data_IF_487185479737
#
_entry.id   IF_487185479737
#
_cell.length_a   1.000
_cell.length_b   1.000
_cell.length_c   1.000
_cell.angle_alpha   90.00
_cell.angle_beta   90.00
_cell.angle_gamma   90.00
#
_symmetry.space_group_name_H-M   'P 1'
#
loop_
_entity.id
_entity.type
_entity.pdbx_description
1 polymer ?
#
# COMPACT_ATOMS: atom_id res chain seq x y z
N UNK A 1 20.50 0.21 21.66
CA UNK A 1 20.54 1.09 22.91
C UNK A 1 21.60 0.92 23.76
N UNK A 2 21.99 -0.14 24.81
CA UNK A 2 23.36 -0.59 25.55
C UNK A 2 24.40 -0.18 24.89
N UNK A 3 24.46 -0.34 23.28
CA UNK A 3 26.18 0.30 22.74
C UNK A 3 26.46 1.61 22.48
N UNK A 4 24.79 2.38 22.71
CA UNK A 4 25.16 3.80 22.33
C UNK A 4 25.17 4.13 20.88
N UNK A 5 24.57 3.23 19.97
CA UNK A 5 24.34 3.75 18.70
C UNK A 5 23.12 4.64 18.59
N UNK A 6 24.20 6.00 17.39
CA UNK A 6 22.91 7.00 17.41
C UNK A 6 21.38 6.58 16.77
N UNK A 7 21.31 5.74 16.65
CA UNK A 7 19.88 5.17 16.07
C UNK A 7 19.52 3.88 15.84
N UNK A 8 18.34 3.35 16.49
CA UNK A 8 17.94 2.13 16.50
C UNK A 8 16.58 2.16 15.70
N UNK A 9 16.44 1.22 14.93
CA UNK A 9 14.77 0.93 13.94
C UNK A 9 14.47 -0.58 14.11
N UNK A 10 13.46 -0.48 14.98
CA UNK A 10 12.32 -1.70 15.13
C UNK A 10 11.56 -1.69 14.38
N UNK A 11 11.13 -3.23 13.83
CA UNK A 11 9.93 -3.06 13.08
C UNK A 11 9.10 -4.09 13.52
N UNK A 12 7.97 -4.25 13.81
CA UNK A 12 7.10 -5.22 14.70
C UNK A 12 5.79 -5.77 13.65
N UNK A 13 6.26 -6.52 12.71
CA UNK A 13 5.14 -7.09 11.75
C UNK A 13 3.90 -8.04 12.05
N UNK A 14 3.90 -8.19 13.74
CA UNK A 14 2.94 -8.84 14.05
C UNK A 14 1.43 -8.70 13.99
N UNK A 15 1.26 -7.02 14.35
CA UNK A 15 -0.22 -6.53 13.95
C UNK A 15 -0.74 -6.88 12.59
N UNK A 16 0.11 -6.15 11.27
CA UNK A 16 -0.65 -6.54 10.12
C UNK A 16 -1.06 -7.64 9.95
N UNK A 17 0.34 -8.71 9.89
CA UNK A 17 -0.02 -9.64 9.72
C UNK A 17 -1.49 -10.59 10.18
N UNK A 18 -1.52 -10.32 11.49
CA UNK A 18 -3.07 -10.94 11.96
C UNK A 18 -4.01 -9.81 11.49
N UNK A 19 -3.63 -8.74 11.27
CA UNK A 19 -4.94 -8.05 10.57
C UNK A 19 -5.63 -8.48 9.31
N UNK A 20 -4.33 -8.78 8.65
CA UNK A 20 -4.49 -9.37 7.57
C UNK A 20 -5.65 -10.62 7.68
N UNK A 21 -5.27 -11.66 8.25
CA UNK A 21 -6.27 -12.89 8.28
C UNK A 21 -7.52 -13.04 9.34
N UNK A 22 -7.29 -11.49 10.00
CA UNK A 22 -8.15 -11.56 11.19
C UNK A 22 -9.25 -10.65 10.98
N UNK A 23 -9.02 -9.31 10.37
CA UNK A 23 -9.35 -7.99 10.07
C UNK A 23 -9.47 -6.90 11.55
N UNK A 24 -9.32 -5.60 11.48
CA UNK A 24 -8.51 -5.00 11.90
C UNK A 24 -8.92 -5.17 13.06
N UNK A 25 -10.67 -5.24 13.64
CA UNK A 25 -10.84 -4.91 15.11
C UNK A 25 -11.06 -6.59 15.89
N UNK A 26 -11.06 -7.43 15.26
CA UNK A 26 -10.72 -8.75 15.90
C UNK A 26 -10.13 -8.28 17.02
N UNK A 27 -10.84 -9.64 17.98
CA UNK A 27 -10.01 -9.92 19.53
C UNK A 27 -8.56 -10.43 19.15
N UNK A 28 -8.26 -10.82 18.26
CA UNK A 28 -6.52 -11.58 18.56
C UNK A 28 -6.29 -10.38 17.95
N UNK A 29 -6.61 -9.71 17.05
CA UNK A 29 -5.93 -8.50 16.33
C UNK A 29 -5.39 -7.43 17.58
N UNK A 30 -6.52 -7.34 18.57
CA UNK A 30 -6.76 -6.46 19.31
C UNK A 30 -5.52 -7.05 20.48
N UNK A 31 -5.40 -8.53 20.51
CA UNK A 31 -4.31 -9.21 21.60
C UNK A 31 -3.03 -8.63 21.28
N UNK A 32 -2.99 -8.94 19.90
CA UNK A 32 -1.61 -8.83 19.41
C UNK A 32 -0.84 -7.29 19.34
N UNK A 33 -2.12 -6.16 19.53
CA UNK A 33 -1.83 -4.63 19.79
C UNK A 33 -1.07 -4.09 21.45
N UNK A 34 -2.03 -5.35 21.94
CA UNK A 34 -1.54 -5.39 23.56
C UNK A 34 -0.43 -5.73 23.56
N UNK A 35 -0.22 -6.73 23.32
CA UNK A 35 1.45 -7.76 22.97
C UNK A 35 2.88 -6.79 22.98
N UNK A 36 2.15 -5.91 21.56
CA UNK A 36 2.77 -4.70 21.18
C UNK A 36 3.00 -3.78 22.08
N UNK A 37 1.93 -3.15 22.99
CA UNK A 37 2.23 -2.42 24.09
C UNK A 37 3.03 -2.65 25.09
N UNK A 38 3.23 -3.90 25.47
CA UNK A 38 4.01 -4.55 26.60
C UNK A 38 5.55 -4.16 26.05
N UNK A 39 5.66 -4.69 24.94
CA UNK A 39 7.10 -4.96 24.29
C UNK A 39 7.77 -3.25 24.12
N UNK A 40 6.30 -2.29 23.91
CA UNK A 40 6.89 -0.84 23.83
C UNK A 40 7.22 -0.31 24.93
N UNK A 41 6.23 -0.66 26.14
CA UNK A 41 6.98 -0.66 27.51
C UNK A 41 7.94 -1.19 28.19
N UNK A 42 8.71 -2.19 27.47
CA UNK A 42 9.59 -2.86 27.91
C UNK A 42 11.21 -2.37 27.60
N UNK A 43 10.72 -1.54 26.45
CA UNK A 43 11.94 -0.83 25.23
C UNK A 43 11.84 0.64 26.29
N UNK A 44 10.67 1.48 26.45
CA UNK A 44 10.84 2.41 27.34
C UNK A 44 11.54 2.50 28.69
N UNK A 45 11.16 1.27 29.50
CA UNK A 45 11.86 1.13 30.71
C UNK A 45 13.31 0.85 30.36
N UNK A 46 13.79 0.29 29.39
CA UNK A 46 15.32 -0.10 29.18
C UNK A 46 15.84 1.21 28.86
N UNK A 47 15.27 2.05 27.88
CA UNK A 47 15.51 3.20 27.97
C UNK A 47 16.83 3.84 29.14
N UNK A 48 16.52 3.50 30.46
CA UNK A 48 17.06 4.35 31.29
C UNK A 48 18.33 4.07 31.88
N UNK A 49 18.94 2.59 31.29
CA UNK A 49 20.12 2.44 31.24
C UNK A 49 20.82 2.08 29.90
N UNK A 50 20.03 3.06 28.76
CA UNK A 50 20.74 3.29 27.41
C UNK A 50 22.21 4.26 27.66
N UNK A 51 23.43 3.64 27.08
CA UNK A 51 24.80 4.45 26.98
C UNK A 51 24.88 6.00 26.70
N UNK A 52 23.59 6.42 26.01
CA UNK A 52 23.23 7.99 25.63
C UNK A 52 21.63 8.07 25.79
N UNK A 53 21.35 9.42 25.94
CA UNK A 53 19.98 9.83 25.93
C UNK A 53 18.89 8.88 24.49
N UNK A 54 17.63 8.70 24.36
CA UNK A 54 17.01 8.00 23.64
C UNK A 54 15.94 9.24 23.80
N UNK A 55 14.99 9.29 22.33
CA UNK A 55 13.64 9.91 21.82
C UNK A 55 13.31 8.43 21.22
N UNK A 56 12.29 8.26 21.37
CA UNK A 56 11.38 7.57 21.22
C UNK A 56 10.07 8.04 20.08
N UNK A 57 10.22 7.23 18.79
CA UNK A 57 8.99 7.45 17.71
C UNK A 57 8.60 6.42 17.65
N UNK A 58 7.15 6.43 17.65
CA UNK A 58 6.70 5.17 17.20
C UNK A 58 5.51 5.54 15.59
N UNK A 59 5.57 4.96 14.70
CA UNK A 59 5.03 5.22 13.40
C UNK A 59 4.91 3.94 12.82
N UNK A 60 3.86 3.88 11.99
CA UNK A 60 3.56 3.05 11.06
C UNK A 60 3.76 3.33 9.82
N UNK A 61 4.09 1.99 8.95
CA UNK A 61 4.55 2.49 7.59
C UNK A 61 3.29 2.74 6.79
N UNK A 62 2.03 2.32 6.88
CA UNK A 62 0.97 1.98 5.97
C UNK A 62 -0.35 1.97 7.25
N UNK A 63 -1.88 1.89 6.95
CA UNK A 63 -2.58 1.71 7.24
C UNK A 63 -3.08 0.65 6.65
N UNK A 64 -4.10 0.01 7.07
CA UNK A 64 -4.62 -0.83 6.78
C UNK A 64 -6.53 -0.61 6.00
N UNK A 65 -7.02 -1.15 4.82
CA UNK A 65 -8.19 -1.05 4.29
C UNK A 65 -8.51 -2.45 4.56
N UNK A 66 -9.87 -2.60 4.92
CA UNK A 66 -10.91 -4.08 4.78
C UNK A 66 -12.39 -3.93 3.86
N UNK A 67 -12.49 -5.67 3.82
CA UNK A 67 -13.59 -5.74 3.11
C UNK A 67 -13.64 -7.13 2.38
N UNK A 68 -14.62 -7.29 1.60
CA UNK A 68 -14.89 -9.05 1.24
C UNK A 68 -13.90 -9.25 -0.20
N UNK A 69 -12.95 -9.84 -0.37
CA UNK A 69 -11.57 -10.39 -1.49
C UNK A 69 -12.42 -10.11 -2.70
N UNK A 70 -11.99 -9.84 -4.18
CA UNK A 70 -12.30 -9.67 -5.04
C UNK A 70 -12.74 -11.05 -5.47
N UNK A 71 -12.16 -11.89 -4.96
CA UNK A 71 -12.79 -13.32 -5.30
C UNK A 71 -14.34 -13.86 -4.78
N UNK A 72 -14.45 -13.34 -3.46
CA UNK A 72 -15.34 -13.49 -2.63
C UNK A 72 -16.86 -12.83 -2.91
N UNK A 73 -16.44 -11.70 -3.88
CA UNK A 73 -17.27 -10.77 -4.08
C UNK A 73 -17.79 -11.13 -5.90
N UNK A 74 -17.12 -12.03 -6.85
CA UNK A 74 -17.12 -12.29 -7.94
C UNK A 74 -17.14 -14.05 -8.37
N UNK A 75 -16.56 -14.58 -7.37
CA UNK A 75 -16.78 -16.29 -7.33
C UNK A 75 -15.27 -16.34 -8.46
N UNK A 76 -14.75 -15.63 -8.63
CA UNK A 76 -13.39 -16.00 -9.75
C UNK A 76 -12.57 -14.92 -9.11
N UNK A 77 -11.26 -15.11 -9.77
CA UNK A 77 -9.54 -14.16 -9.49
C UNK A 77 -9.57 -13.07 -10.87
N UNK A 78 -8.32 -11.57 -10.59
CA UNK A 78 -8.29 -11.18 -11.22
C UNK A 78 -7.68 -11.60 -12.50
N UNK A 79 -6.85 -12.73 -12.44
CA UNK A 79 -6.45 -13.48 -13.20
C UNK A 79 -7.28 -14.25 -14.05
N UNK A 80 -8.44 -14.76 -13.92
CA UNK A 80 -9.60 -15.13 -14.60
C UNK A 80 -10.24 -14.31 -15.18
N UNK A 81 -10.40 -12.68 -14.76
CA UNK A 81 -11.24 -11.80 -15.44
C UNK A 81 -9.86 -11.30 -16.67
N UNK A 82 -8.73 -11.42 -16.37
CA UNK A 82 -8.07 -11.47 -17.43
C UNK A 82 -7.80 -12.37 -18.46
N UNK A 83 -7.77 -13.43 -18.15
CA UNK A 83 -7.53 -14.72 -19.30
C UNK A 83 -9.15 -14.78 -20.10
N UNK A 84 -9.65 -14.04 -19.45
CA UNK A 84 -11.31 -14.14 -20.35
C UNK A 84 -11.03 -13.21 -21.26
N UNK A 85 -10.96 -12.53 -21.19
CA UNK A 85 -10.80 -11.33 -21.78
C UNK A 85 -9.36 -10.87 -22.68
N UNK A 86 -8.41 -11.54 -22.79
CA UNK A 86 -7.35 -11.97 -23.49
C UNK A 86 -7.85 -12.25 -24.66
N UNK A 87 -7.28 -12.18 -26.20
CA UNK A 87 -7.10 -12.47 -27.39
C UNK A 87 -7.40 -14.04 -27.68
N UNK A 88 -8.01 -14.86 -27.50
CA UNK A 88 -7.58 -16.58 -27.82
C UNK A 88 -6.37 -16.37 -28.94
N UNK A 89 -5.60 -17.05 -28.48
CA UNK A 89 -4.11 -17.78 -29.07
C UNK A 89 -4.33 -19.08 -29.16
N UNK A 90 -3.95 -20.27 -29.80
CA UNK A 90 -3.76 -21.82 -29.78
C UNK A 90 -2.65 -22.14 -28.57
N UNK A 91 -1.61 -21.13 -27.93
CA UNK A 91 -0.91 -21.63 -26.65
C UNK A 91 -0.80 -20.57 -26.14
N UNK A 92 -0.77 -21.15 -24.59
CA UNK A 92 -0.63 -19.78 -23.07
C UNK A 92 -1.83 -19.94 -22.28
N UNK A 93 -1.28 -19.57 -21.27
CA UNK A 93 -2.25 -18.97 -19.98
C UNK A 93 -1.98 -18.06 -19.65
N UNK A 94 -2.55 -17.44 -18.42
CA UNK A 94 -2.65 -16.64 -17.49
C UNK A 94 -1.64 -17.05 -16.21
N UNK A 95 -0.96 -16.74 -15.79
CA UNK A 95 -0.36 -17.19 -14.68
C UNK A 95 -1.03 -15.87 -12.98
N UNK A 96 -1.51 -16.82 -12.15
CA UNK A 96 -1.23 -15.90 -11.06
C UNK A 96 -0.15 -16.07 -10.21
N UNK A 97 0.58 -15.54 -9.88
CA UNK A 97 1.31 -14.99 -8.69
C UNK A 97 1.16 -14.35 -7.11
N UNK A 98 0.32 -14.07 -7.38
CA UNK A 98 -1.15 -13.38 -6.49
C UNK A 98 -0.74 -14.11 -5.19
N UNK A 99 -0.24 -13.90 -3.54
CA UNK A 99 -0.65 -14.92 -2.53
C UNK A 99 0.83 -15.06 -2.15
N UNK A 100 1.85 -14.88 -2.17
CA UNK A 100 3.09 -14.57 -1.50
C UNK A 100 2.63 -13.73 -0.15
N UNK A 101 2.35 -14.36 0.81
CA UNK A 101 2.70 -13.61 2.05
C UNK A 101 4.17 -13.18 2.06
N UNK A 102 3.91 -11.66 2.39
CA UNK A 102 4.98 -10.71 2.45
C UNK A 102 6.04 -10.89 3.23
N UNK A 103 5.36 -11.77 4.98
CA UNK A 103 6.05 -12.04 5.82
C UNK A 103 6.56 -13.67 5.74
N UNK A 104 6.05 -14.54 4.31
CA UNK A 104 6.26 -15.54 3.90
C UNK A 104 7.87 -16.13 3.60
N UNK A 105 8.35 -14.88 2.86
CA UNK A 105 9.49 -14.81 2.01
C UNK A 105 10.38 -14.35 2.75
N UNK A 106 10.33 -13.42 3.94
CA UNK A 106 11.26 -13.31 5.02
C UNK A 106 11.22 -14.23 6.45
N UNK A 107 10.26 -14.39 7.09
CA UNK A 107 9.88 -15.47 8.28
C UNK A 107 10.61 -16.83 7.88
N UNK A 108 9.33 -17.38 6.43
CA UNK A 108 9.90 -18.67 6.29
C UNK A 108 11.37 -19.04 5.71
N UNK A 109 11.95 -17.79 5.20
CA UNK A 109 13.43 -18.01 4.71
C UNK A 109 14.35 -18.10 6.18
N UNK A 110 14.17 -17.02 7.06
CA UNK A 110 14.64 -17.22 8.44
C UNK A 110 14.37 -18.34 9.12
N UNK A 111 13.32 -18.91 9.12
CA UNK A 111 12.81 -20.27 9.81
C UNK A 111 13.67 -21.61 8.82
N UNK A 112 14.02 -21.45 7.46
CA UNK A 112 14.47 -22.44 6.99
C UNK A 112 15.97 -22.65 7.49
N UNK A 113 16.86 -21.38 6.96
CA UNK A 113 17.98 -21.08 7.27
C UNK A 113 18.12 -21.77 8.81
N UNK A 114 17.57 -21.13 10.33
CA UNK A 114 17.77 -21.80 11.22
C UNK A 114 17.38 -23.71 11.60
N UNK A 115 16.32 -23.94 10.56
CA UNK A 115 16.05 -24.93 10.43
C UNK A 115 16.92 -25.99 9.70
N UNK A 116 17.47 -25.70 8.50
CA UNK A 116 18.15 -26.27 7.95
C UNK A 116 17.21 -27.15 6.66
N UNK A 117 16.10 -26.78 6.27
CA UNK A 117 15.33 -27.58 5.41
C UNK A 117 15.09 -27.13 4.62
N UNK A 118 16.19 -27.82 3.04
CA UNK A 118 15.55 -27.98 1.94
C UNK A 118 14.43 -27.48 1.51
N UNK A 119 14.04 -26.56 0.47
CA UNK A 119 12.61 -26.46 -0.01
C UNK A 119 12.55 -27.79 -0.99
N UNK A 120 11.14 -28.42 -0.30
CA UNK A 120 10.66 -29.14 -1.58
C UNK A 120 10.55 -28.23 -2.80
N UNK A 121 11.22 -28.63 -3.96
CA UNK A 121 10.87 -28.21 -5.24
C UNK A 121 9.26 -27.79 -5.46
N UNK A 122 9.40 -26.67 -5.23
CA UNK A 122 7.67 -26.17 -5.31
C UNK A 122 7.69 -26.83 -7.50
N UNK A 123 7.04 -27.62 -7.53
CA UNK A 123 6.81 -28.17 -8.60
C UNK A 123 7.58 -26.94 -9.82
N UNK A 124 8.46 -28.08 -10.20
CA UNK A 124 8.77 -27.05 -11.91
C UNK A 124 7.37 -27.20 -12.68
N UNK A 125 6.76 -26.30 -12.64
CA UNK A 125 5.66 -25.93 -14.13
C UNK A 125 6.50 -25.78 -14.81
N UNK A 126 6.20 -26.71 -15.92
CA UNK A 126 6.38 -26.57 -17.26
C UNK A 126 6.52 -25.14 -17.76
N UNK A 127 7.24 -24.54 -18.07
CA UNK A 127 7.15 -23.27 -18.71
C UNK A 127 6.64 -23.66 -20.01
N UNK A 128 4.87 -23.62 -20.19
CA UNK A 128 4.37 -23.25 -20.80
C UNK A 128 4.41 -21.83 -21.08
N UNK A 129 3.81 -21.37 -22.71
CA UNK A 129 4.07 -19.67 -22.90
C UNK A 129 3.28 -19.74 -22.30
N UNK A 130 3.68 -18.62 -21.12
CA UNK A 130 2.66 -17.67 -20.54
C UNK A 130 2.45 -16.29 -21.71
N UNK A 131 0.84 -15.93 -21.40
CA UNK A 131 0.40 -14.89 -22.48
C UNK A 131 0.37 -13.79 -21.22
N UNK A 132 0.30 -13.90 -20.32
CA UNK A 132 -0.21 -12.97 -19.16
C UNK A 132 1.02 -13.67 -18.00
N UNK A 133 1.00 -12.68 -16.59
CA UNK A 133 1.24 -12.77 -15.28
C UNK A 133 0.23 -11.51 -14.87
N UNK A 134 -0.22 -12.00 -13.66
CA UNK A 134 -0.98 -11.40 -12.54
C UNK A 134 -0.40 -11.56 -11.40
N UNK A 135 0.02 -10.25 -11.00
CA UNK A 135 0.25 -10.37 -9.02
C UNK A 135 -0.37 -9.70 -8.40
N UNK A 136 -1.15 -10.14 -7.33
CA UNK A 136 -1.43 -9.20 -6.26
C UNK A 136 -0.78 -8.40 -5.42
N UNK A 137 -1.16 -7.54 -4.85
CA UNK A 137 -0.49 -6.70 -3.49
C UNK A 137 -1.78 -6.05 -2.67
N UNK A 138 -2.30 -6.85 -2.10
CA UNK A 138 -3.40 -6.57 -1.44
C UNK A 138 -4.49 -5.52 -2.64
N UNK A 139 -5.45 -4.30 -2.78
CA UNK A 139 -5.72 -4.25 -3.25
C UNK A 139 -5.23 -3.70 -4.66
N UNK A 140 -4.23 -3.80 -4.85
CA UNK A 140 -3.56 -3.27 -5.96
C UNK A 140 -3.45 -4.96 -7.02
N UNK A 141 -3.69 -4.79 -8.49
CA UNK A 141 -3.05 -5.53 -9.10
C UNK A 141 -1.85 -5.34 -10.18
N UNK A 142 -1.17 -6.33 -10.64
CA UNK A 142 -0.04 -5.86 -11.73
C UNK A 142 -0.16 -7.17 -12.66
N UNK A 143 -0.83 -6.54 -14.01
CA UNK A 143 -0.68 -7.42 -14.93
C UNK A 143 0.27 -7.51 -16.12
N UNK A 144 1.49 -7.92 -16.13
CA UNK A 144 2.03 -8.19 -17.09
C UNK A 144 1.98 -8.63 -18.52
N UNK A 145 1.72 -8.22 -19.91
CA UNK A 145 1.75 -9.02 -21.05
C UNK A 145 2.79 -9.59 -21.28
N UNK A 146 2.90 -11.10 -21.69
CA UNK A 146 4.11 -11.86 -21.68
C UNK A 146 4.76 -11.62 -23.52
N UNK A 147 3.81 -10.98 -24.05
CA UNK A 147 4.06 -10.86 -25.74
C UNK A 147 5.56 -9.75 -26.09
N UNK A 148 6.36 -8.99 -25.37
CA UNK A 148 7.30 -8.56 -25.75
C UNK A 148 7.78 -7.92 -24.18
N UNK A 149 9.03 -8.14 -24.48
CA UNK A 149 10.41 -8.09 -23.39
C UNK A 149 10.17 -6.25 -22.96
N UNK A 150 9.07 -5.55 -22.95
CA UNK A 150 8.71 -4.32 -22.33
C UNK A 150 7.42 -3.85 -22.42
N UNK A 151 7.23 -2.74 -21.92
CA UNK A 151 5.96 -2.36 -21.31
C UNK A 151 5.16 -2.16 -22.88
N UNK A 152 4.07 -2.84 -23.08
CA UNK A 152 3.11 -2.31 -23.81
C UNK A 152 2.81 -0.63 -23.79
N UNK A 153 1.99 0.31 -24.89
CA UNK A 153 1.29 1.00 -24.75
C UNK A 153 -0.36 0.28 -25.09
N UNK A 154 -0.80 1.54 -24.29
CA UNK A 154 -2.71 1.19 -24.33
C UNK A 154 -3.44 0.96 -25.55
N UNK A 155 -2.54 1.86 -26.75
CA UNK A 155 -2.87 1.60 -27.57
C UNK A 155 -2.17 -0.01 -28.51
N UNK A 156 -1.31 -0.39 -27.83
CA UNK A 156 -0.58 -2.27 -28.22
C UNK A 156 -1.68 -2.77 -27.61
N UNK A 157 -2.02 -2.83 -26.30
CA UNK A 157 -3.29 -3.66 -25.66
C UNK A 157 -4.46 -3.55 -26.55
N UNK A 158 -4.65 -2.28 -27.09
CA UNK A 158 -6.09 -2.45 -27.68
C UNK A 158 -6.63 -2.87 -28.99
N UNK A 159 -4.95 -2.92 -29.52
CA UNK A 159 -4.89 -3.43 -31.12
C UNK A 159 -4.39 -5.29 -30.98
N UNK A 160 -3.81 -5.77 -29.46
CA UNK A 160 -3.74 -6.90 -29.11
C UNK A 160 -4.92 -7.52 -28.94
N UNK A 161 -5.73 -7.04 -27.57
CA UNK A 161 -6.88 -7.51 -26.54
C UNK A 161 -7.56 -6.44 -26.64
N UNK A 162 -8.34 -6.44 -27.67
CA UNK A 162 -9.37 -5.02 -27.68
C UNK A 162 -10.33 -5.39 -26.80
N UNK A 163 -11.08 -6.40 -25.93
CA UNK A 163 -11.85 -7.01 -24.65
C UNK A 163 -11.45 -5.97 -23.43
N UNK A 164 -9.74 -6.21 -23.49
CA UNK A 164 -9.31 -6.53 -22.07
C UNK A 164 -9.59 -5.07 -20.98
N UNK A 165 -8.78 -3.90 -21.50
CA UNK A 165 -9.22 -3.12 -20.93
C UNK A 165 -10.78 -2.55 -20.84
N UNK A 166 -11.37 -2.50 -22.14
CA UNK A 166 -12.94 -2.52 -21.83
C UNK A 166 -13.44 -3.21 -21.07
N UNK A 167 -13.40 -4.36 -20.40
CA UNK A 167 -13.84 -5.46 -19.40
C UNK A 167 -13.31 -4.99 -18.09
N UNK A 168 -12.07 -4.51 -17.99
CA UNK A 168 -11.53 -4.10 -16.47
C UNK A 168 -12.05 -2.52 -16.19
N UNK A 169 -12.27 -2.01 -17.03
CA UNK A 169 -13.04 -0.96 -16.90
C UNK A 169 -13.82 -0.70 -16.42
N UNK A 170 -14.99 -1.35 -16.52
CA UNK A 170 -16.31 -1.52 -16.99
C UNK A 170 -16.45 -2.49 -15.33
N UNK A 171 -15.52 -3.10 -14.40
CA UNK A 171 -15.66 -3.85 -13.16
C UNK A 171 -16.23 -3.29 -12.42
N UNK A 172 -17.47 -3.84 -11.54
CA UNK A 172 -17.86 -2.97 -10.81
C UNK A 172 -17.18 -2.57 -9.23
N UNK A 173 -16.16 -3.47 -9.46
CA UNK A 173 -14.93 -3.78 -8.16
C UNK A 173 -13.17 -3.31 -8.24
N UNK A 174 -13.10 -2.69 -9.67
CA UNK A 174 -12.27 -2.07 -10.17
C UNK A 174 -12.72 -0.84 -10.24
N UNK A 175 -11.63 0.03 -9.79
CA UNK A 175 -11.69 1.51 -9.01
C UNK A 175 -10.80 2.56 -10.41
N UNK A 176 -9.66 2.00 -10.58
CA UNK A 176 -9.11 2.58 -11.61
C UNK A 176 -7.94 1.85 -12.28
N UNK A 177 -7.11 1.70 -13.26
CA UNK A 177 -6.40 1.51 -13.77
C UNK A 177 -5.19 2.17 -14.33
N UNK A 178 -3.91 2.32 -14.40
CA UNK A 178 -2.86 3.49 -15.00
C UNK A 178 -2.44 2.18 -16.11
N UNK A 179 -2.31 2.71 -16.98
CA UNK A 179 -1.65 2.62 -18.33
C UNK A 179 -1.15 3.31 -18.93
N UNK A 180 0.43 3.29 -20.18
CA UNK A 180 1.16 4.29 -21.05
C UNK A 180 0.13 4.33 -22.01
N UNK A 181 0.08 5.57 -22.28
CA UNK A 181 -0.20 6.19 -23.76
C UNK A 181 0.64 6.01 -24.53
N UNK A 182 0.87 5.54 -26.09
CA UNK A 182 1.90 5.99 -26.56
C UNK A 182 2.28 7.88 -27.07
N UNK A 183 1.14 8.27 -27.23
CA UNK A 183 0.18 10.17 -27.40
C UNK A 183 0.47 10.81 -26.02
N UNK A 184 0.11 10.40 -24.79
CA UNK A 184 -0.75 10.71 -23.98
C UNK A 184 0.32 10.29 -23.05
N UNK A 185 1.17 9.96 -22.55
CA UNK A 185 2.28 9.57 -21.62
C UNK A 185 1.35 8.65 -20.15
N UNK A 186 1.91 8.65 -18.91
CA UNK A 186 0.47 7.82 -17.63
C UNK A 186 -0.75 8.25 -17.81
N UNK A 187 -1.57 7.40 -18.08
CA UNK A 187 -3.15 7.45 -17.63
C UNK A 187 -3.83 6.72 -17.16
N UNK A 188 -4.13 6.96 -16.25
CA UNK A 188 -5.60 6.47 -15.65
C UNK A 188 -6.79 6.66 -16.13
N UNK A 189 -7.51 5.19 -15.68
CA UNK A 189 -8.25 4.86 -16.85
C UNK A 189 -9.09 4.47 -15.59
N UNK A 190 -10.73 4.98 -15.74
CA UNK A 190 -11.79 4.46 -14.60
C UNK A 190 -13.23 4.54 -15.45
N UNK A 191 -14.13 3.30 -14.95
CA UNK A 191 -15.27 3.35 -15.87
C UNK A 191 -16.29 4.49 -16.74
N UNK A 192 -16.28 5.29 -15.95
CA UNK A 192 -16.66 6.83 -16.45
C UNK A 192 -16.10 8.08 -16.95
N UNK A 193 -14.83 7.79 -16.80
CA UNK A 193 -13.99 8.84 -17.52
C UNK A 193 -12.07 8.70 -17.40
N UNK A 194 -11.52 9.56 -18.08
CA UNK A 194 -10.04 9.26 -17.92
C UNK A 194 -9.71 10.66 -17.35
N UNK A 195 -8.37 10.27 -16.76
CA UNK A 195 -7.01 11.02 -16.22
C UNK A 195 -5.71 11.02 -17.34
N UNK A 196 -5.76 12.15 -17.37
CA UNK A 196 -4.27 12.08 -18.22
C UNK A 196 -3.23 12.86 -17.66
N UNK A 197 -2.43 12.30 -16.77
CA UNK A 197 -1.99 12.23 -15.46
C UNK A 197 -0.70 13.42 -15.86
N UNK A 198 0.07 13.10 -16.66
CA UNK A 198 1.18 14.33 -17.06
C UNK A 198 0.32 15.92 -18.15
N UNK A 199 -0.57 15.58 -18.27
CA UNK A 199 -1.17 16.78 -18.83
C UNK A 199 -2.20 17.50 -17.60
N UNK A 200 -2.54 16.73 -16.92
CA UNK A 200 -3.62 17.30 -15.36
C UNK A 200 -4.73 17.49 -16.08
N UNK A 201 -5.59 16.64 -17.52
CA UNK A 201 -6.54 16.48 -17.67
C UNK A 201 -7.30 15.51 -17.36
N UNK A 202 -8.76 15.89 -17.37
CA UNK A 202 -9.75 14.88 -16.95
C UNK A 202 -10.81 15.43 -17.89
N UNK A 203 -11.05 13.79 -18.39
CA UNK A 203 -12.40 13.62 -19.62
C UNK A 203 -13.38 12.60 -18.80
N UNK A 204 -14.65 13.19 -18.62
CA UNK A 204 -15.73 12.22 -17.92
C UNK A 204 -15.59 12.78 -16.50
N UNK A 205 -15.81 11.57 -15.37
CA UNK A 205 -15.62 11.71 -14.10
C UNK A 205 -13.96 11.36 -14.10
N UNK A 206 -13.40 12.32 -12.85
CA UNK A 206 -12.29 11.64 -12.59
C UNK A 206 -12.17 10.23 -11.51
N UNK A 207 -11.08 9.47 -12.32
CA UNK A 207 -11.52 8.18 -11.61
C UNK A 207 -10.40 7.90 -10.18
N UNK A 208 -9.79 8.77 -10.01
CA UNK A 208 -8.99 9.52 -8.74
C UNK A 208 -9.75 9.90 -7.94
N UNK A 209 -10.68 10.25 -8.42
CA UNK A 209 -11.50 11.50 -7.40
C UNK A 209 -11.88 11.27 -5.95
N UNK A 210 -12.36 9.35 -5.92
CA UNK A 210 -12.88 8.92 -4.80
C UNK A 210 -10.84 8.24 -3.31
N UNK A 211 -9.88 8.35 -4.34
CA UNK A 211 -8.83 7.97 -3.26
C UNK A 211 -8.33 8.95 -3.05
N UNK A 212 -7.31 9.67 -3.58
CA UNK A 212 -6.70 10.91 -2.32
C UNK A 212 -6.16 12.35 -3.02
N UNK A 213 -6.12 13.42 -3.08
CA UNK A 213 -5.75 14.47 -4.09
C UNK A 213 -4.32 14.72 -4.02
N UNK A 214 -3.79 13.44 -3.46
CA UNK A 214 -2.06 13.33 -4.08
C UNK A 214 -2.13 12.02 -5.11
N UNK A 215 -3.31 11.22 -5.53
CA UNK A 215 -3.14 9.73 -6.10
C UNK A 215 -2.73 10.16 -7.50
N UNK A 216 -3.02 11.36 -8.15
CA UNK A 216 -2.58 11.36 -9.31
C UNK A 216 -0.67 11.60 -9.32
N UNK A 217 -0.31 12.33 -8.66
CA UNK A 217 1.44 12.62 -8.15
C UNK A 217 1.93 11.32 -8.24
N UNK A 218 1.10 10.55 -7.32
CA UNK A 218 2.01 8.71 -7.24
C UNK A 218 1.95 8.32 -8.03
N UNK A 219 1.04 8.03 -8.87
CA UNK A 219 0.92 7.52 -9.39
C UNK A 219 1.73 8.00 -11.47
N UNK A 220 1.49 9.46 -11.56
CA UNK A 220 2.86 9.43 -12.40
C UNK A 220 4.41 9.30 -11.85
N UNK A 221 4.45 9.27 -10.69
CA UNK A 221 5.89 8.98 -9.99
C UNK A 221 6.10 6.86 -9.79
N UNK A 222 5.26 6.41 -9.91
CA UNK A 222 5.23 4.95 -9.87
C UNK A 222 5.46 4.60 -11.66
N UNK A 223 4.47 5.39 -12.52
CA UNK A 223 4.50 4.92 -13.87
C UNK A 223 6.27 5.42 -14.77
N UNK A 224 6.61 5.81 -14.31
CA UNK A 224 8.33 6.59 -14.09
C UNK A 224 9.19 4.97 -13.47
N UNK A 225 8.97 4.09 -12.95
CA UNK A 225 9.79 2.95 -12.48
C UNK A 225 10.10 2.39 -13.74
N UNK A 226 11.35 1.30 -13.51
CA UNK A 226 11.59 0.50 -14.63
C UNK A 226 10.91 -0.47 -14.99
N UNK A 227 10.18 -1.09 -13.79
CA UNK A 227 9.55 -2.59 -14.18
C UNK A 227 7.82 -2.02 -13.86
N UNK A 228 7.55 -1.37 -13.86
CA UNK A 228 5.82 -1.18 -14.22
C UNK A 228 5.18 -1.84 -14.93
N UNK A 229 4.42 -2.79 -14.65
CA UNK A 229 3.46 -3.51 -15.29
C UNK A 229 2.96 -2.89 -16.42
N UNK A 230 2.33 -3.74 -17.43
CA UNK A 230 1.93 -3.44 -18.66
C UNK A 230 0.16 -2.54 -18.35
N UNK A 231 -0.67 -3.36 -17.52
CA UNK A 231 -1.66 -2.45 -16.48
C UNK A 231 -1.72 -2.66 -15.19
N UNK A 232 -1.66 -1.75 -14.52
CA UNK A 232 -1.83 -1.56 -12.68
C UNK A 232 -3.18 -1.41 -12.42
N UNK A 233 -4.18 -2.39 -11.61
CA UNK A 233 -5.67 -1.96 -11.41
C UNK A 233 -5.59 -1.52 -9.96
N UNK A 234 -6.11 -0.93 -9.64
CA UNK A 234 -6.83 -0.97 -8.10
C UNK A 234 -7.95 -1.09 -8.09
N UNK A 235 -8.32 -1.58 -6.58
CA UNK A 235 -9.92 -1.91 -6.54
C UNK A 235 -11.09 -1.16 -6.65
N UNK A 236 -12.07 -0.62 -6.74
CA UNK A 236 -13.17 0.13 -5.90
C UNK A 236 -12.65 0.39 -4.60
N UNK A 237 -12.93 1.57 -4.15
CA UNK A 237 -13.20 2.05 -2.71
C UNK A 237 -14.10 3.03 -2.31
N UNK A 238 -15.28 2.12 -1.45
CA UNK A 238 -16.37 3.07 -0.73
C UNK A 238 -16.19 3.61 0.37
N UNK A 239 -16.01 5.19 0.25
CA UNK A 239 -15.83 6.25 1.34
C UNK A 239 -16.68 6.23 2.66
N UNK A 240 -17.95 5.47 2.34
CA UNK A 240 -19.37 5.64 3.15
C UNK A 240 -18.92 4.79 3.95
N UNK A 241 -18.31 3.49 3.47
CA UNK A 241 -18.20 2.27 4.31
C UNK A 241 -16.75 1.89 4.68
N UNK A 242 -15.85 2.48 3.97
CA UNK A 242 -14.27 2.73 4.27
C UNK A 242 -13.89 1.20 4.13
N UNK A 243 -14.60 0.76 2.62
CA UNK A 243 -14.36 -0.55 2.18
C UNK A 243 -14.08 -0.75 1.10
N UNK A 244 -12.89 -1.52 0.48
CA UNK A 244 -12.89 -2.03 -0.77
C UNK A 244 -12.20 -3.41 -1.08
N UNK A 245 -11.51 -4.24 -1.82
CA UNK A 245 -11.39 -5.54 -2.13
C UNK A 245 -10.09 -5.92 -2.16
N UNK A 246 -9.46 -6.69 -1.74
CA UNK A 246 -8.06 -7.00 -2.34
C UNK A 246 -7.89 -8.56 -2.92
N UNK A 247 -7.45 -8.35 -3.80
CA UNK A 247 -7.04 -9.50 -5.18
C UNK A 247 -6.34 -10.40 -4.95
N UNK A 248 -5.61 -10.41 -3.64
CA UNK A 248 -5.34 -11.22 -2.61
C UNK A 248 -6.74 -12.29 -1.41
N UNK A 249 -6.72 -12.93 -0.78
CA UNK A 249 -7.49 -14.12 0.17
C UNK A 249 -7.04 -13.18 1.22
N UNK A 250 -6.92 -12.05 1.83
CA UNK A 250 -6.85 -10.75 2.55
C UNK A 250 -7.91 -10.25 3.11
N UNK A 251 -8.81 -10.44 4.30
CA UNK A 251 -9.73 -9.45 4.96
C UNK A 251 -9.46 -8.35 5.38
N UNK A 252 -8.25 -7.91 5.92
CA UNK A 252 -8.19 -6.21 5.14
C UNK A 252 -6.26 -6.59 4.96
N UNK A 253 -6.45 -5.19 3.79
CA UNK A 253 -5.54 -5.12 2.94
C UNK A 253 -4.56 -3.91 2.95
N UNK A 254 -3.46 -3.73 2.34
CA UNK A 254 -2.53 -2.41 1.77
C UNK A 254 -2.12 -3.24 0.34
N UNK A 255 -1.19 -2.18 -0.10
CA UNK A 255 -0.43 -2.55 -1.28
C UNK A 255 -1.28 -1.45 -2.67
N UNK A 256 -2.54 -0.99 -2.41
CA UNK A 256 -2.94 0.37 -3.27
C UNK A 256 -3.37 1.64 -2.98
N UNK A 257 -4.56 2.07 -3.23
CA UNK A 257 -5.14 3.39 -2.83
C UNK A 257 -6.76 2.85 -2.10
N UNK A 258 -6.79 4.13 -1.73
CA UNK A 258 -8.51 4.39 -1.12
C UNK A 258 -8.32 3.40 1.00
N UNK A 259 -8.73 4.63 1.42
CA UNK A 259 -9.41 4.42 2.74
C UNK A 259 -8.12 4.04 3.60
N UNK A 260 -8.45 3.84 4.87
CA UNK A 260 -7.31 3.91 6.11
C UNK A 260 -5.57 3.33 5.47
N UNK A 261 -5.86 2.29 5.14
CA UNK A 261 -3.99 2.03 4.05
C UNK A 261 -3.28 3.07 3.99
N UNK A 262 -4.19 4.21 3.55
CA UNK A 262 -3.24 5.19 2.54
C UNK A 262 -2.81 6.43 4.01
N UNK A 263 -3.61 6.41 4.72
CA UNK A 263 -3.23 7.11 6.32
C UNK A 263 -1.85 6.53 7.44
N UNK A 264 -0.90 6.69 7.56
CA UNK A 264 0.04 6.29 8.59
C UNK A 264 -0.10 7.15 9.59
N UNK A 265 0.45 6.88 10.68
CA UNK A 265 0.63 7.66 11.86
C UNK A 265 2.35 7.65 12.16
N UNK A 266 3.00 9.05 13.05
CA UNK A 266 3.73 9.39 13.77
C UNK A 266 3.47 9.42 15.28
N UNK A 267 3.59 9.25 16.02
CA UNK A 267 3.74 9.56 17.54
C UNK A 267 4.94 9.82 17.92
N UNK A 268 5.31 11.12 18.59
CA UNK A 268 6.37 11.31 18.37
C UNK A 268 6.40 12.46 20.09
N UNK A 269 7.11 12.48 20.84
CA UNK A 269 7.73 13.49 21.60
C UNK A 269 7.23 15.08 20.99
N UNK A 270 6.82 15.63 21.92
CA UNK A 270 6.42 17.10 21.56
C UNK A 270 7.17 18.31 21.67
N UNK A 271 8.25 17.62 22.22
CA UNK A 271 9.79 18.63 21.82
C UNK A 271 10.20 18.40 20.15
N UNK A 272 9.98 17.58 19.24
CA UNK A 272 10.30 17.46 17.98
C UNK A 272 9.52 17.62 17.39
N UNK A 273 9.40 19.08 16.76
CA UNK A 273 8.85 19.97 16.00
C UNK A 273 8.44 19.32 14.55
N UNK A 274 6.82 18.93 13.94
CA UNK A 274 6.62 18.37 12.85
C UNK A 274 6.70 20.19 12.03
N UNK A 275 6.82 19.58 10.27
CA UNK A 275 5.80 21.05 9.70
C UNK A 275 4.65 21.22 9.81
N UNK A 276 4.11 22.35 9.96
CA UNK A 276 2.96 22.99 9.49
C UNK A 276 1.95 22.56 8.18
N UNK A 277 3.00 21.91 7.29
CA UNK A 277 2.16 21.32 5.53
C UNK A 277 2.12 20.03 6.29
N UNK A 278 1.37 19.14 6.06
CA UNK A 278 0.47 17.71 5.93
C UNK A 278 1.82 16.88 5.52
N UNK A 279 2.36 16.06 6.26
CA UNK A 279 3.56 14.94 5.72
C UNK A 279 2.75 13.82 4.72
N UNK A 280 3.35 13.88 3.67
CA UNK A 280 2.86 13.30 2.37
C UNK A 280 4.06 12.49 1.74
N UNK A 281 3.82 11.07 1.74
CA UNK A 281 4.84 10.08 0.85
C UNK A 281 6.30 10.12 1.92
N UNK A 282 7.15 8.90 1.48
CA UNK A 282 7.55 8.26 2.13
C UNK A 282 9.08 9.41 2.46
N UNK A 283 9.21 10.07 1.36
CA UNK A 283 10.21 11.54 0.90
C UNK A 283 9.81 12.59 2.22
N UNK A 284 8.82 13.15 2.49
CA UNK A 284 8.24 14.12 3.36
C UNK A 284 8.64 13.12 4.64
N UNK A 285 8.27 12.10 4.97
CA UNK A 285 8.39 10.99 6.31
C UNK A 285 9.58 11.42 6.37
N UNK A 286 10.81 10.97 5.53
CA UNK A 286 12.17 10.88 6.32
C UNK A 286 12.82 12.36 5.99
N UNK A 287 12.56 13.39 5.37
CA UNK A 287 13.03 14.39 5.72
C UNK A 287 12.53 14.91 7.00
N UNK A 288 11.79 14.41 7.51
CA UNK A 288 11.20 15.07 9.28
C UNK A 288 11.96 14.03 9.97
N UNK A 289 11.77 13.07 9.97
CA UNK A 289 12.76 11.70 10.85
C UNK A 289 14.17 12.41 10.69
N UNK A 290 14.95 12.20 9.43
CA UNK A 290 16.23 12.87 9.54
C UNK A 290 16.83 14.29 10.26
N UNK A 291 15.71 15.08 9.50
CA UNK A 291 15.57 16.76 10.36
C UNK A 291 15.49 16.23 12.03
N UNK A 292 15.07 15.59 12.83
CA UNK A 292 14.64 14.99 14.26
C UNK A 292 16.21 14.61 14.43
N UNK A 293 16.84 13.36 13.41
CA UNK A 293 17.94 12.87 13.90
C UNK A 293 19.26 13.91 14.10
N UNK A 294 19.25 14.47 12.83
CA UNK A 294 20.29 15.69 13.13
C UNK A 294 20.16 16.76 14.31
N UNK A 295 18.99 17.04 14.97
CA UNK A 295 19.00 18.02 15.85
C UNK A 295 19.35 17.34 17.17
N UNK A 296 18.47 15.68 17.27
CA UNK A 296 19.35 15.25 18.68
C UNK A 296 20.87 14.64 18.64
N UNK A 297 21.47 14.90 17.87
CA UNK A 297 22.70 14.67 17.56
C UNK A 297 23.64 16.06 17.37
N UNK A 298 23.11 16.99 17.66
CA UNK A 298 23.65 18.46 17.59
C UNK A 298 23.95 18.68 16.31
N UNK A 299 24.11 18.16 15.40
CA UNK A 299 24.18 18.10 13.84
C UNK A 299 23.50 19.61 13.16
N UNK A 300 21.98 19.91 13.60
CA UNK A 300 21.00 21.25 13.29
C UNK A 300 21.50 22.21 13.63
N UNK A 301 21.58 23.36 12.65
CA UNK A 301 21.48 24.54 13.23
C UNK A 301 20.33 25.15 13.28
N UNK A 302 20.13 26.30 13.82
CA UNK A 302 18.89 26.72 14.60
C UNK A 302 17.77 26.74 13.78
N UNK A 303 16.85 25.75 13.99
CA UNK A 303 15.26 25.86 13.76
C UNK A 303 14.85 26.73 13.82
N UNK A 304 14.09 27.54 13.32
CA UNK A 304 12.98 28.86 12.95
C UNK A 304 11.97 28.30 14.20
N UNK A 305 11.89 28.77 15.39
CA UNK A 305 10.51 28.88 16.49
C UNK A 305 9.99 28.57 15.92
N UNK A 306 9.09 28.11 16.11
CA UNK A 306 7.21 27.63 15.89
C UNK A 306 6.87 29.41 16.67
N UNK A 307 5.43 29.29 15.86
CA UNK A 307 4.38 30.54 15.95
C UNK A 307 3.39 29.72 17.28
N UNK A 308 3.09 29.74 18.20
CA UNK A 308 2.22 29.37 19.28
C UNK A 308 0.64 29.38 18.62
N UNK A 309 0.28 28.52 18.45
CA UNK A 309 -1.01 28.17 18.21
C UNK A 309 -1.83 28.70 19.54
N UNK A 310 -2.58 29.48 19.24
CA UNK A 310 -3.26 29.54 20.67
C UNK A 310 -4.82 28.52 20.32
N UNK A 311 -4.59 27.73 21.13
CA UNK A 311 -5.81 27.15 21.44
C UNK A 311 -7.20 27.82 21.82
N UNK A 312 -8.11 27.27 20.57
CA UNK A 312 -9.22 28.10 21.03
C UNK A 312 -10.32 26.93 21.95
N UNK A 313 -10.70 27.51 23.16
CA UNK A 313 -11.15 26.92 24.37
C UNK A 313 -12.44 25.85 23.37
N UNK A 314 -12.40 24.22 24.00
CA UNK A 314 -13.55 23.54 23.15
C UNK A 314 -14.46 24.10 24.40
N UNK A 315 -15.62 24.68 23.53
CA UNK A 315 -17.26 24.71 24.85
C UNK A 315 -17.60 23.17 24.76
N UNK A 316 -18.07 22.99 25.91
CA UNK A 316 -18.20 21.97 26.19
C UNK A 316 -20.08 21.75 26.11
N UNK A 317 -20.13 20.69 24.88
CA UNK A 317 -21.65 20.31 23.86
C UNK A 317 -22.80 20.01 25.55
N UNK A 318 -23.77 20.34 25.19
CA UNK A 318 -25.12 20.29 26.45
C UNK A 318 -25.82 18.93 26.40
N UNK A 319 -25.32 18.65 27.61
CA UNK A 319 -25.74 17.52 28.47
C UNK A 319 -26.96 16.54 28.15
N UNK A 320 -27.22 15.64 27.40
CA UNK A 320 -28.01 14.86 27.29
C UNK A 320 -28.98 14.65 29.20
N UNK A 321 -29.79 15.29 29.06
CA UNK A 321 -30.26 14.49 30.65
C UNK A 321 -31.43 13.42 30.34
N UNK A 322 -30.82 12.14 30.48
CA UNK A 322 -31.86 11.04 30.74
C UNK A 322 -33.22 11.32 31.53
N UNK A 323 -34.51 10.88 30.73
CA UNK A 323 -35.64 10.70 31.02
C UNK A 323 -36.18 9.50 31.01
#
# INVERSE_FOLDING_TARGET
MMMGVPAVYACFAGYDEVAHHSGLERSDTMEVLRKLDQQFGRITRARRFAARPYEIVVLSDHGQTQGATFRQRNGYGLDDLVERNLRRSAAGGVEDLSGGDENDTAVSKAVREATGRKQKDADKHQVGERRAVVMGSGNLGLIYLMEEPRRLTMEEIDERHPDLLPALRAHPHVGWLLVRSAEHGAVALGARGIRYLDEGRVEGEDPLAPFSPTAAAHLLRTDGFAHVADIMVNSFYDDQLDEGCAFEELISFHGGMGGSQTRPFILHPVELEVPDEPVVGAEAAHRVLAGWRRLLQGEAGPVAAPRRQETTPVTPGPSVRQS
#
